data_IF_252774470003
#
_entry.id   IF_252774470003
#
_cell.length_a   1.000
_cell.length_b   1.000
_cell.length_c   1.000
_cell.angle_alpha   90.00
_cell.angle_beta   90.00
_cell.angle_gamma   90.00
#
_symmetry.space_group_name_H-M   'P 1'
#
loop_
_entity.id
_entity.type
_entity.pdbx_description
1 polymer ?
#
# COMPACT_ATOMS: atom_id res chain seq x y z
N UNK A 1 -7.62 -0.97 23.64
CA UNK A 1 -6.50 0.19 23.05
C UNK A 1 -6.21 -1.47 21.48
N UNK A 2 -6.49 -1.16 20.53
CA UNK A 2 -5.78 -1.85 19.02
C UNK A 2 -5.68 0.14 18.57
N UNK A 3 -4.02 0.46 19.65
CA UNK A 3 -3.61 2.12 19.20
C UNK A 3 -2.93 2.03 18.19
N UNK A 4 -2.50 0.82 17.33
CA UNK A 4 -1.37 0.21 15.91
C UNK A 4 -2.43 -0.25 15.17
N UNK A 5 -2.62 0.77 14.18
CA UNK A 5 -3.63 -0.01 12.78
C UNK A 5 -2.66 0.62 11.27
N UNK A 6 -2.45 -0.41 10.53
CA UNK A 6 -1.60 -0.82 9.13
C UNK A 6 -2.93 -1.08 8.33
N UNK A 7 -2.85 -0.04 7.03
CA UNK A 7 -4.09 -0.19 6.31
C UNK A 7 -3.50 -0.47 4.76
N UNK A 8 -4.25 -1.03 3.78
CA UNK A 8 -3.77 -0.62 2.62
C UNK A 8 -5.40 -0.96 1.77
N UNK A 9 -4.92 0.45 1.35
CA UNK A 9 -6.20 0.72 0.29
C UNK A 9 -5.99 1.23 -0.98
N UNK A 10 -6.17 0.41 -2.10
CA UNK A 10 -6.19 0.33 -3.40
C UNK A 10 -7.30 1.03 -4.38
N UNK A 11 -7.70 1.88 -4.83
CA UNK A 11 -8.77 2.44 -5.69
C UNK A 11 -8.08 2.50 -7.66
N UNK A 12 -9.19 2.64 -7.88
CA UNK A 12 -9.06 2.50 -9.48
C UNK A 12 -8.15 3.90 -9.80
N UNK A 13 -7.06 3.80 -10.73
CA UNK A 13 -6.55 4.97 -10.97
C UNK A 13 -6.30 5.42 -12.35
N UNK A 14 -5.94 6.25 -13.32
CA UNK A 14 -5.92 6.82 -14.64
C UNK A 14 -5.53 5.52 -15.81
N UNK A 15 -6.37 5.30 -17.17
CA UNK A 15 -5.76 4.58 -17.78
C UNK A 15 -5.18 3.00 -17.63
N UNK A 16 -6.49 2.53 -16.67
CA UNK A 16 -6.17 1.17 -16.49
C UNK A 16 -5.28 0.86 -15.00
N UNK A 17 -4.38 1.60 -14.32
CA UNK A 17 -3.70 1.71 -13.22
C UNK A 17 -4.24 1.84 -12.31
N UNK A 18 -3.41 1.23 -10.84
CA UNK A 18 -4.15 1.36 -9.48
C UNK A 18 -2.91 2.59 -8.82
N UNK A 19 -3.82 3.23 -7.64
CA UNK A 19 -3.78 3.88 -6.90
C UNK A 19 -3.72 3.38 -5.39
N UNK A 20 -2.38 3.37 -5.07
CA UNK A 20 -2.11 2.76 -3.38
C UNK A 20 -1.88 3.68 -2.63
N UNK A 21 -2.43 3.41 -1.13
CA UNK A 21 -1.99 4.24 -0.62
C UNK A 21 -2.04 3.05 0.79
N UNK A 22 -0.70 3.22 1.43
CA UNK A 22 -0.19 2.21 2.54
C UNK A 22 -0.08 3.06 3.95
N UNK A 23 -1.12 3.04 4.77
CA UNK A 23 -0.78 3.92 5.77
C UNK A 23 -0.45 3.35 6.96
N UNK A 24 -0.11 4.00 8.33
CA UNK A 24 0.17 3.49 9.44
C UNK A 24 -0.34 4.18 10.14
N UNK A 25 -1.69 4.08 11.14
CA UNK A 25 -2.04 4.56 12.17
C UNK A 25 -1.50 4.51 13.75
N UNK A 26 -1.58 5.42 14.54
CA UNK A 26 -1.14 5.41 16.32
C UNK A 26 -1.97 6.48 16.59
N UNK A 27 -3.52 5.76 16.84
CA UNK A 27 -4.31 6.79 17.29
C UNK A 27 -4.69 8.13 16.20
N UNK A 28 -4.64 9.56 16.50
CA UNK A 28 -5.08 10.29 15.84
C UNK A 28 -3.52 10.30 14.86
N UNK A 29 -2.55 10.16 15.21
CA UNK A 29 -1.30 9.75 14.31
C UNK A 29 -1.73 8.99 13.08
N UNK A 30 -1.28 9.82 11.84
CA UNK A 30 -1.19 8.52 10.77
C UNK A 30 -0.45 8.99 9.81
N UNK A 31 0.64 8.16 9.65
CA UNK A 31 1.99 8.05 8.56
C UNK A 31 1.06 7.48 6.98
N UNK A 32 0.91 8.05 6.26
CA UNK A 32 0.74 7.45 5.11
C UNK A 32 1.68 7.68 3.54
N UNK A 33 1.94 6.62 3.11
CA UNK A 33 2.58 6.59 1.02
C UNK A 33 1.38 6.42 0.42
N UNK A 34 1.85 7.05 -0.54
CA UNK A 34 0.56 7.32 -1.50
C UNK A 34 1.57 7.02 -3.24
N UNK A 35 0.83 6.37 -4.04
CA UNK A 35 1.41 6.43 -5.45
C UNK A 35 0.69 5.09 -6.47
N UNK A 36 1.36 5.40 -7.88
CA UNK A 36 0.37 4.45 -8.42
C UNK A 36 0.91 2.71 -8.80
N UNK A 37 0.58 1.99 -9.09
CA UNK A 37 1.09 0.92 -9.11
C UNK A 37 -0.28 0.25 -10.38
N UNK A 38 0.48 -0.97 -10.60
CA UNK A 38 -0.48 -1.79 -11.54
C UNK A 38 0.07 -3.33 -11.62
N UNK A 39 -0.90 -3.93 -12.16
CA UNK A 39 -1.04 -5.43 -11.88
C UNK A 39 -0.46 -6.30 -13.25
N UNK A 40 0.15 -7.18 -12.63
CA UNK A 40 1.57 -7.68 -14.00
C UNK A 40 0.82 -9.27 -13.80
N UNK A 41 0.61 -10.40 -14.62
CA UNK A 41 0.80 -11.12 -15.20
C UNK A 41 -0.50 -12.25 -14.36
N UNK A 42 -0.63 -13.42 -14.44
CA UNK A 42 -1.60 -14.33 -14.23
C UNK A 42 -1.56 -14.57 -12.75
N UNK A 43 -0.69 -15.08 -12.14
CA UNK A 43 -0.70 -14.60 -10.73
C UNK A 43 -0.15 -12.85 -10.21
N UNK A 44 -1.17 -12.56 -10.24
CA UNK A 44 -1.10 -10.76 -10.13
C UNK A 44 -0.21 -10.93 -9.26
N UNK A 45 1.10 -9.84 -9.85
CA UNK A 45 2.00 -9.17 -9.38
C UNK A 45 1.47 -8.10 -8.76
N UNK A 46 1.28 -7.02 -7.68
CA UNK A 46 1.01 -5.84 -7.56
C UNK A 46 2.13 -5.47 -7.97
N UNK A 47 2.89 -4.30 -8.78
CA UNK A 47 4.00 -3.42 -8.72
C UNK A 47 3.61 -1.99 -8.16
N UNK A 48 4.22 -1.37 -7.66
CA UNK A 48 3.95 0.15 -7.15
C UNK A 48 5.23 0.78 -7.36
N UNK A 49 4.96 2.17 -6.43
CA UNK A 49 6.27 2.96 -6.03
C UNK A 49 5.20 4.07 -5.36
N UNK A 50 5.67 4.48 -4.27
CA UNK A 50 5.19 5.76 -3.53
C UNK A 50 6.11 7.05 -4.31
N UNK A 51 5.17 8.10 -4.25
CA UNK A 51 5.63 8.92 -4.94
C UNK A 51 5.96 9.96 -4.15
N UNK A 52 4.47 9.95 -2.90
CA UNK A 52 4.63 10.57 -1.96
C UNK A 52 4.11 9.98 -0.44
N UNK A 53 4.34 10.97 0.67
CA UNK A 53 4.57 10.65 1.71
C UNK A 53 3.83 11.50 2.66
N UNK A 54 2.63 11.49 3.49
CA UNK A 54 2.29 12.74 4.71
C UNK A 54 2.25 11.97 5.93
N UNK A 55 2.62 13.11 6.98
CA UNK A 55 2.28 12.34 8.61
C UNK A 55 1.02 13.85 8.49
N UNK A 56 0.18 12.83 9.52
CA UNK A 56 -0.90 13.76 9.85
C UNK A 56 -1.28 13.15 11.62
N UNK A 57 -1.88 14.73 11.94
CA UNK A 57 -2.58 14.32 13.06
C UNK A 57 -3.82 14.63 13.36
N UNK A 58 -4.99 13.48 13.02
CA UNK A 58 -6.04 14.05 12.57
C UNK A 58 -6.39 14.58 11.46
N UNK A 59 -6.79 15.77 11.58
CA UNK A 59 -7.29 16.77 9.97
C UNK A 59 -5.81 17.44 9.48
N UNK A 60 -4.71 18.12 10.64
CA UNK A 60 -3.85 18.54 10.21
C UNK A 60 -2.37 17.63 9.60
N UNK A 61 -2.28 18.16 8.55
CA UNK A 61 -1.11 17.53 7.35
C UNK A 61 0.15 18.32 8.56
N UNK A 62 1.07 17.55 9.23
CA UNK A 62 2.55 17.87 9.85
C UNK A 62 3.64 17.79 8.89
N UNK A 63 3.55 16.76 8.10
CA UNK A 63 4.57 16.95 7.17
C UNK A 63 3.80 16.39 5.53
N UNK A 64 4.36 16.64 4.27
CA UNK A 64 4.02 16.28 3.03
C UNK A 64 5.31 16.57 2.11
N UNK A 65 5.56 15.31 1.77
CA UNK A 65 6.97 15.42 0.73
C UNK A 65 7.13 14.31 -0.40
N UNK A 66 7.60 15.06 -1.44
CA UNK A 66 7.70 13.74 -2.54
C UNK A 66 8.51 13.05 -2.47
N UNK A 67 9.02 12.05 -3.15
CA UNK A 67 9.86 10.51 -2.72
C UNK A 67 10.47 10.64 -3.87
N UNK A 68 11.73 10.20 -3.98
CA UNK A 68 12.36 10.06 -5.66
C UNK A 68 11.99 8.89 -5.56
N UNK A 69 11.59 8.79 -7.21
CA UNK A 69 11.53 7.66 -8.26
C UNK A 69 12.46 6.40 -7.79
N UNK A 70 11.92 5.05 -7.54
CA UNK A 70 12.86 4.20 -7.32
C UNK A 70 13.48 4.20 -8.86
N UNK A 71 14.95 3.36 -8.79
CA UNK A 71 16.06 2.88 -9.68
C UNK A 71 15.40 2.31 -10.32
N UNK A 72 15.00 1.82 -11.77
CA UNK A 72 14.36 1.27 -12.79
C UNK A 72 14.95 -0.42 -12.36
N UNK A 73 13.88 -1.31 -12.47
CA UNK A 73 14.06 -2.82 -12.00
C UNK A 73 14.44 -2.81 -11.01
N UNK A 74 14.23 -1.97 -9.64
CA UNK A 74 14.05 -2.03 -8.30
C UNK A 74 12.78 -2.05 -7.85
N UNK A 75 11.51 -2.29 -8.27
CA UNK A 75 10.27 -1.45 -7.75
C UNK A 75 10.14 -2.43 -7.27
N UNK A 76 9.56 -2.16 -6.00
CA UNK A 76 8.59 -2.83 -5.30
C UNK A 76 7.28 -3.41 -5.60
N UNK A 77 7.10 -4.60 -5.27
CA UNK A 77 5.98 -5.34 -5.73
C UNK A 77 5.75 -6.62 -4.37
N UNK A 78 4.46 -7.04 -4.69
CA UNK A 78 3.48 -8.08 -3.73
C UNK A 78 2.98 -8.51 -4.79
N UNK A 79 3.96 -9.92 -4.31
CA UNK A 79 3.48 -11.23 -4.92
C UNK A 79 1.83 -11.71 -4.13
N UNK A 80 0.85 -11.67 -4.96
CA UNK A 80 -0.09 -12.44 -4.23
C UNK A 80 -0.04 -13.88 -4.26
N UNK A 81 -0.38 -14.15 -2.70
CA UNK A 81 -0.16 -15.70 -2.85
C UNK A 81 -1.16 -16.81 -2.39
N UNK A 82 -2.06 -16.12 -1.65
CA UNK A 82 -3.42 -16.76 -1.51
C UNK A 82 -4.50 -15.21 -1.27
N UNK A 83 -5.60 -16.00 -1.76
CA UNK A 83 -6.77 -14.77 -1.41
C UNK A 83 -8.11 -15.76 -1.25
N UNK A 84 -8.65 -15.67 -0.15
CA UNK A 84 -10.11 -15.89 0.54
C UNK A 84 -11.35 -15.51 -0.11
N UNK A 85 -12.37 -16.10 -0.10
CA UNK A 85 -13.62 -15.52 -0.93
C UNK A 85 -14.39 -14.80 0.19
N UNK A 86 -13.94 -14.87 1.38
CA UNK A 86 -14.33 -14.08 2.76
C UNK A 86 -13.61 -13.30 3.18
N UNK A 87 -12.34 -12.67 2.03
CA UNK A 87 -12.33 -11.48 2.76
C UNK A 87 -10.57 -11.26 2.82
N UNK A 88 -10.11 -12.11 2.88
CA UNK A 88 -8.53 -11.86 3.48
C UNK A 88 -7.38 -12.44 2.19
N UNK A 89 -6.37 -11.65 2.04
CA UNK A 89 -5.61 -11.58 1.12
C UNK A 89 -4.13 -12.00 1.84
N UNK A 90 -3.37 -12.60 1.19
CA UNK A 90 -1.68 -12.54 1.62
C UNK A 90 -0.92 -12.44 0.60
N UNK A 91 0.27 -11.84 0.72
CA UNK A 91 1.13 -12.15 -0.28
C UNK A 91 2.71 -11.66 0.03
N UNK A 92 3.55 -11.73 -0.55
CA UNK A 92 5.19 -11.69 -0.59
C UNK A 92 5.77 -10.64 -0.80
N UNK A 93 6.06 -10.00 -0.43
CA UNK A 93 7.44 -8.57 -0.66
C UNK A 93 8.44 -9.39 -1.13
N UNK A 94 9.20 -8.46 -2.23
CA UNK A 94 10.59 -8.34 -2.42
C UNK A 94 11.48 -9.13 -1.81
N UNK A 95 11.76 -8.64 -0.62
CA UNK A 95 12.68 -9.01 0.22
C UNK A 95 11.90 -10.21 1.04
N UNK A 96 11.41 -11.00 0.76
CA UNK A 96 10.63 -12.15 1.65
C UNK A 96 9.45 -11.76 2.62
N UNK A 97 9.43 -10.58 2.74
CA UNK A 97 8.53 -10.25 4.05
C UNK A 97 7.08 -10.83 3.62
N UNK A 98 6.64 -10.99 4.64
CA UNK A 98 4.75 -11.22 4.36
C UNK A 98 3.81 -10.41 4.69
N UNK A 99 2.94 -9.98 3.93
CA UNK A 99 1.79 -9.38 3.98
C UNK A 99 0.20 -10.19 4.11
N UNK A 100 -0.35 -9.95 5.06
CA UNK A 100 -1.80 -10.35 5.32
C UNK A 100 -2.71 -9.26 5.60
N UNK A 101 -3.52 -9.47 4.81
CA UNK A 101 -4.79 -8.35 4.73
C UNK A 101 -6.23 -8.85 4.91
N UNK A 102 -6.93 -8.28 5.62
CA UNK A 102 -8.42 -8.60 5.74
C UNK A 102 -9.02 -7.11 5.42
N UNK A 103 -10.10 -7.70 4.54
CA UNK A 103 -10.85 -6.76 4.07
C UNK A 103 -11.83 -5.93 5.01
N UNK A 104 -11.72 -4.61 5.38
CA UNK A 104 -12.53 -4.36 6.45
C UNK A 104 -13.92 -4.17 5.86
N UNK A 105 -15.00 -4.67 6.80
CA UNK A 105 -16.15 -4.60 6.81
C UNK A 105 -16.95 -3.16 6.82
#
# INVERSE_FOLDING_TARGET
>A
MRSLGACLDISAGRNADLQLRNAVNLGPLCLQFQGPGHLRGRRPLLVFQFEQVELKLGQLTLLKRMLPSPTQGREPFFALISRSNDGWMAARGRGGGLALWTLKG
#
